data_IF_046300826242
#
_entry.id   IF_046300826242
#
_cell.length_a   1.000
_cell.length_b   1.000
_cell.length_c   1.000
_cell.angle_alpha   90.00
_cell.angle_beta   90.00
_cell.angle_gamma   90.00
#
_symmetry.space_group_name_H-M   'P 1'
#
loop_
_entity.id
_entity.type
_entity.pdbx_description
1 polymer ?
#
# COMPACT_ATOMS: atom_id res chain seq x y z
N UNK A 1 -35.78 31.22 -29.34
CA UNK A 1 -35.81 30.58 -27.97
C UNK A 1 -35.62 28.86 -28.18
N UNK A 2 -33.95 28.55 -27.76
CA UNK A 2 -33.60 27.02 -28.06
C UNK A 2 -33.66 26.01 -26.63
N UNK A 3 -35.16 25.28 -26.71
CA UNK A 3 -35.12 24.34 -25.74
C UNK A 3 -34.17 23.53 -25.48
N UNK A 4 -33.54 23.57 -24.20
CA UNK A 4 -32.58 22.47 -24.53
C UNK A 4 -33.09 21.60 -23.55
N UNK A 5 -33.13 19.76 -24.21
CA UNK A 5 -34.02 18.54 -24.55
C UNK A 5 -33.66 18.29 -22.64
N UNK A 6 -34.43 18.05 -21.82
CA UNK A 6 -34.66 17.59 -20.68
C UNK A 6 -33.99 16.17 -20.28
N UNK A 7 -33.54 15.74 -21.06
CA UNK A 7 -32.99 14.74 -21.45
C UNK A 7 -31.68 14.16 -21.11
N UNK A 8 -30.78 15.57 -20.75
CA UNK A 8 -29.54 15.26 -20.37
C UNK A 8 -29.27 15.49 -19.65
N UNK A 9 -30.32 15.88 -18.00
CA UNK A 9 -30.05 15.96 -17.05
C UNK A 9 -29.76 15.04 -16.10
N UNK A 10 -30.93 13.66 -16.48
CA UNK A 10 -30.34 12.41 -15.76
C UNK A 10 -28.90 11.67 -16.14
N UNK A 11 -28.29 11.86 -17.80
CA UNK A 11 -27.19 11.01 -17.78
C UNK A 11 -25.97 12.02 -17.47
N UNK A 12 -26.24 13.17 -16.81
CA UNK A 12 -25.34 13.95 -16.30
C UNK A 12 -24.91 13.65 -14.83
N UNK A 13 -26.57 13.63 -14.14
CA UNK A 13 -26.18 13.06 -12.74
C UNK A 13 -25.48 11.45 -12.53
N UNK A 14 -26.04 10.70 -13.61
CA UNK A 14 -25.41 9.09 -13.97
C UNK A 14 -23.72 9.40 -14.02
N UNK A 15 -23.53 10.11 -14.76
CA UNK A 15 -21.83 9.79 -15.39
C UNK A 15 -21.40 10.58 -13.92
N UNK A 16 -22.19 12.15 -12.73
CA UNK A 16 -21.41 12.16 -11.61
C UNK A 16 -21.16 10.90 -11.02
N UNK A 17 -22.21 10.04 -10.75
CA UNK A 17 -22.57 9.12 -9.53
C UNK A 17 -21.75 7.51 -9.72
N UNK A 18 -21.14 7.98 -11.44
CA UNK A 18 -20.10 6.32 -12.07
C UNK A 18 -18.15 6.86 -11.38
N UNK A 19 -18.26 8.54 -10.65
CA UNK A 19 -16.74 8.43 -10.59
C UNK A 19 -16.66 8.01 -8.92
N UNK A 20 -17.22 7.69 -8.16
CA UNK A 20 -17.43 6.85 -6.73
C UNK A 20 -15.78 5.86 -6.67
N UNK A 21 -15.48 6.46 -5.92
CA UNK A 21 -14.08 5.95 -4.76
C UNK A 21 -12.30 5.49 -6.10
N UNK A 22 -12.59 7.30 -6.06
CA UNK A 22 -10.79 6.96 -6.07
C UNK A 22 -10.25 7.13 -5.18
N UNK A 23 -9.79 5.81 -4.22
CA UNK A 23 -8.77 6.05 -2.78
C UNK A 23 -7.66 7.33 -3.83
N UNK A 24 -7.69 8.33 -3.36
CA UNK A 24 -7.21 9.73 -3.28
C UNK A 24 -6.00 9.58 -2.25
N UNK A 25 -4.54 9.27 -2.63
CA UNK A 25 -3.56 9.95 -1.80
C UNK A 25 -2.76 10.77 -2.92
N UNK A 26 -1.82 11.40 -2.70
CA UNK A 26 -0.68 11.96 -2.56
C UNK A 26 0.52 11.30 -3.66
N UNK A 27 1.13 10.95 -2.88
CA UNK A 27 2.77 10.13 -3.17
C UNK A 27 2.50 8.83 -2.14
N UNK A 28 3.46 7.68 -2.68
CA UNK A 28 3.85 7.01 -1.93
C UNK A 28 4.81 7.31 -0.95
N UNK A 29 4.93 6.66 0.67
CA UNK A 29 6.19 6.86 1.18
C UNK A 29 6.80 5.37 0.88
N UNK A 30 8.07 5.55 0.91
CA UNK A 30 8.90 3.62 0.96
C UNK A 30 9.17 3.93 2.62
N UNK A 31 8.88 3.15 3.77
CA UNK A 31 9.45 2.97 4.65
C UNK A 31 10.66 1.85 5.29
N UNK A 32 11.78 2.36 5.56
CA UNK A 32 12.49 1.39 5.73
C UNK A 32 13.02 1.12 7.16
N UNK A 33 13.21 0.12 8.04
CA UNK A 33 13.07 0.11 9.10
C UNK A 33 14.52 -0.65 8.85
N UNK A 34 15.26 -0.09 10.41
CA UNK A 34 16.90 -0.70 10.73
C UNK A 34 16.40 -1.85 11.44
N UNK A 35 16.87 -2.83 11.32
CA UNK A 35 16.35 -4.03 12.24
C UNK A 35 16.85 -4.15 13.71
N UNK A 36 17.93 -4.27 13.90
CA UNK A 36 18.84 -3.65 15.27
C UNK A 36 18.07 -2.60 16.05
N UNK A 37 17.68 -1.54 15.59
CA UNK A 37 16.93 -0.56 16.30
C UNK A 37 15.63 -0.73 16.78
N UNK A 38 15.17 -1.74 15.79
CA UNK A 38 13.03 -2.21 15.70
C UNK A 38 13.45 -2.93 17.03
N UNK A 39 14.58 -3.85 17.12
CA UNK A 39 14.66 -5.27 17.85
C UNK A 39 15.03 -4.71 19.23
N UNK A 40 16.11 -3.18 19.53
CA UNK A 40 16.48 -3.18 21.04
C UNK A 40 15.37 -1.98 21.86
N UNK A 41 14.07 -1.93 21.78
CA UNK A 41 13.09 -1.53 22.69
C UNK A 41 12.80 -2.62 23.72
N UNK A 42 12.58 -2.19 24.75
CA UNK A 42 12.37 -2.63 26.30
C UNK A 42 11.01 -3.55 26.12
N UNK A 43 10.34 -3.28 25.11
CA UNK A 43 8.94 -4.71 24.95
C UNK A 43 8.92 -4.81 23.37
N UNK A 44 9.92 -5.00 22.46
CA UNK A 44 10.19 -5.85 21.93
C UNK A 44 11.75 -6.81 21.59
N UNK A 45 10.89 -7.75 21.89
CA UNK A 45 11.92 -8.86 21.27
C UNK A 45 11.92 -9.40 19.64
N UNK A 46 12.95 -9.89 19.02
CA UNK A 46 12.94 -10.27 17.57
C UNK A 46 13.21 -11.16 17.78
N UNK A 47 12.50 -12.70 16.98
CA UNK A 47 12.68 -13.66 16.82
C UNK A 47 13.93 -14.71 16.38
N UNK A 48 14.51 -13.44 15.81
CA UNK A 48 16.17 -14.16 15.49
C UNK A 48 16.84 -12.67 15.76
N UNK A 49 18.73 -13.41 15.08
CA UNK A 49 19.20 -12.32 15.74
C UNK A 49 18.76 -11.22 14.20
N UNK A 50 18.71 -9.62 14.09
CA UNK A 50 18.55 -8.66 13.47
C UNK A 50 19.16 -8.57 12.19
N UNK A 51 19.22 -8.85 11.38
CA UNK A 51 19.85 -8.44 9.72
C UNK A 51 19.85 -7.26 9.96
N UNK A 52 21.47 -6.92 9.70
CA UNK A 52 22.23 -4.93 9.32
C UNK A 52 22.04 -4.97 8.55
N UNK A 53 21.07 -4.32 7.86
CA UNK A 53 20.93 -3.73 6.63
C UNK A 53 19.51 -3.25 7.06
N UNK A 54 19.47 -2.36 5.89
CA UNK A 54 17.64 -1.90 5.92
C UNK A 54 17.20 -3.01 5.28
N UNK A 55 15.79 -3.14 5.79
CA UNK A 55 14.60 -3.53 5.14
C UNK A 55 13.50 -3.21 4.84
N UNK A 56 12.48 -3.41 3.62
CA UNK A 56 11.41 -2.78 3.93
C UNK A 56 10.77 -3.00 4.99
N UNK A 57 9.66 -1.70 5.33
CA UNK A 57 8.36 -1.77 6.54
C UNK A 57 7.17 -1.35 6.04
N UNK A 58 7.10 -0.93 4.94
CA UNK A 58 5.67 -0.78 4.13
C UNK A 58 5.75 0.26 2.86
N UNK A 59 5.65 0.22 2.35
CA UNK A 59 4.64 1.01 0.66
C UNK A 59 3.57 1.83 0.92
N UNK A 60 3.49 2.86 1.83
CA UNK A 60 2.47 3.56 2.63
C UNK A 60 1.96 4.85 1.64
N UNK A 61 0.50 4.73 0.96
CA UNK A 61 -0.38 6.26 0.54
C UNK A 61 -0.27 7.05 1.66
N UNK A 62 -0.06 8.23 0.96
CA UNK A 62 0.07 9.53 2.24
C UNK A 62 -0.46 10.64 1.68
N UNK A 63 -0.88 11.60 2.37
CA UNK A 63 -0.99 13.18 2.08
C UNK A 63 -0.37 13.82 2.13
N UNK A 64 -0.22 14.83 1.48
CA UNK A 64 1.01 16.31 1.77
C UNK A 64 0.07 16.76 3.03
N UNK A 65 -0.64 16.48 3.44
CA UNK A 65 -0.99 17.15 4.29
C UNK A 65 -1.01 16.43 5.57
N UNK A 66 -0.35 15.50 6.16
CA UNK A 66 0.21 14.38 6.69
C UNK A 66 -1.19 13.63 7.60
N UNK A 67 -2.04 13.84 7.18
CA UNK A 67 -3.23 13.10 7.63
C UNK A 67 -2.99 12.07 7.30
N UNK A 68 -3.25 10.74 8.39
CA UNK A 68 -3.33 9.32 7.70
C UNK A 68 -4.02 8.77 6.96
N UNK A 69 -3.42 7.77 6.08
CA UNK A 69 -4.81 7.54 4.35
C UNK A 69 -4.93 6.06 5.05
N UNK A 70 -5.94 5.59 5.54
CA UNK A 70 -6.62 4.20 5.47
C UNK A 70 -7.04 3.56 4.60
N UNK A 71 -6.66 3.10 3.83
CA UNK A 71 -6.96 1.99 2.53
C UNK A 71 -7.46 0.47 3.03
N UNK A 72 -8.19 0.57 3.40
CA UNK A 72 -8.51 -0.92 3.71
C UNK A 72 -9.35 -1.74 2.78
N UNK A 73 -8.17 -2.42 2.33
CA UNK A 73 -8.73 -3.72 0.96
C UNK A 73 -9.41 -3.92 0.85
N UNK A 74 -10.33 -3.86 -0.23
CA UNK A 74 -11.29 -5.07 -0.41
C UNK A 74 -10.98 -6.44 -1.09
N UNK A 75 -9.86 -6.38 -1.41
CA UNK A 75 -9.26 -7.74 -1.70
C UNK A 75 -8.29 -8.15 -1.07
N UNK A 76 -8.33 -9.24 -0.26
CA UNK A 76 -7.03 -10.01 0.56
C UNK A 76 -6.34 -10.64 -0.15
N UNK A 77 -5.30 -10.73 0.57
CA UNK A 77 -4.02 -10.89 -0.07
C UNK A 77 -4.17 -12.72 0.17
N UNK A 78 -3.67 -13.56 -0.48
CA UNK A 78 -3.24 -14.67 -0.35
C UNK A 78 -1.70 -15.04 -0.69
N UNK A 79 -0.65 -14.60 0.71
CA UNK A 79 0.68 -14.69 0.22
C UNK A 79 1.05 -15.92 -0.31
N UNK A 80 0.53 -17.09 -0.24
CA UNK A 80 0.89 -18.49 -0.60
C UNK A 80 0.92 -19.10 -2.12
N UNK A 81 0.02 -17.85 -2.44
CA UNK A 81 -0.27 -17.64 -4.31
C UNK A 81 0.34 -16.97 -5.11
N UNK A 82 -0.19 -15.77 -4.19
CA UNK A 82 -0.01 -14.33 -5.28
C UNK A 82 1.85 -13.64 -4.84
N UNK A 83 2.17 -14.07 -3.83
CA UNK A 83 3.77 -13.94 -3.42
C UNK A 83 4.38 -14.97 -4.08
N UNK A 84 4.05 -15.99 -4.16
CA UNK A 84 4.63 -17.17 -4.37
C UNK A 84 6.09 -17.36 -5.03
N UNK A 85 5.92 -16.08 -6.29
CA UNK A 85 7.08 -15.85 -7.31
C UNK A 85 8.85 -14.88 -6.15
N UNK A 86 8.05 -14.53 -5.65
CA UNK A 86 8.28 -13.41 -4.85
C UNK A 86 8.94 -13.61 -3.64
N UNK A 87 8.35 -14.89 -3.04
CA UNK A 87 8.46 -15.23 -1.90
C UNK A 87 9.81 -15.08 -0.71
N UNK A 88 10.96 -15.83 -2.11
CA UNK A 88 12.63 -15.44 -1.39
C UNK A 88 12.98 -14.05 -1.30
N UNK A 89 12.80 -13.13 -2.15
CA UNK A 89 12.97 -11.86 -2.25
C UNK A 89 12.34 -11.19 -0.78
N UNK A 90 11.30 -11.68 -0.83
CA UNK A 90 10.50 -10.88 0.26
C UNK A 90 11.01 -11.44 1.54
N UNK A 91 11.37 -12.61 1.87
CA UNK A 91 11.76 -12.81 3.11
C UNK A 91 13.19 -12.24 3.27
N UNK A 92 13.94 -11.66 2.39
CA UNK A 92 15.30 -11.39 2.64
C UNK A 92 15.22 -9.59 2.49
N UNK A 93 14.43 -8.82 1.82
CA UNK A 93 14.29 -7.69 2.14
C UNK A 93 13.02 -7.12 2.83
N UNK A 94 11.78 -7.81 3.04
CA UNK A 94 10.51 -7.64 3.69
C UNK A 94 10.57 -8.00 4.69
N UNK A 95 11.39 -9.05 5.52
CA UNK A 95 11.01 -9.82 6.90
C UNK A 95 10.20 -9.01 7.87
N UNK A 96 9.52 -9.78 8.31
CA UNK A 96 9.30 -9.68 9.96
C UNK A 96 9.92 -9.71 10.92
N UNK A 97 10.61 -9.15 11.28
CA UNK A 97 11.57 -9.17 12.14
C UNK A 97 11.37 -8.83 13.84
N UNK A 98 10.21 -8.82 14.12
CA UNK A 98 9.69 -9.08 15.20
C UNK A 98 9.38 -10.65 15.57
N UNK A 99 8.10 -11.36 14.59
CA UNK A 99 7.49 -12.33 15.17
C UNK A 99 7.81 -13.90 14.12
N UNK A 100 8.79 -13.13 13.32
CA UNK A 100 9.11 -13.95 11.97
C UNK A 100 8.26 -14.52 10.92
N UNK A 101 6.94 -14.28 11.46
CA UNK A 101 5.87 -14.26 10.55
C UNK A 101 5.49 -13.62 9.50
N UNK A 102 6.01 -13.86 8.23
CA UNK A 102 5.92 -12.93 7.28
C UNK A 102 4.62 -12.62 6.46
N UNK A 103 4.26 -13.87 6.37
CA UNK A 103 2.90 -13.79 5.83
C UNK A 103 1.52 -12.90 6.44
N UNK A 104 1.71 -13.40 7.97
CA UNK A 104 0.93 -12.39 8.41
C UNK A 104 1.64 -10.95 8.36
N UNK A 105 2.33 -10.34 8.32
CA UNK A 105 2.87 -9.30 7.91
C UNK A 105 2.76 -8.66 7.23
N UNK A 106 2.84 -9.55 5.53
CA UNK A 106 2.72 -8.67 4.66
C UNK A 106 0.85 -8.65 4.31
N UNK A 107 0.31 -10.11 5.19
CA UNK A 107 -1.31 -9.15 5.02
C UNK A 107 -1.44 -8.16 5.50
N UNK A 108 -0.76 -7.80 6.79
CA UNK A 108 -1.24 -6.37 7.38
C UNK A 108 -1.26 -5.39 6.66
N UNK A 109 0.19 -5.35 5.91
CA UNK A 109 0.60 -4.32 5.29
C UNK A 109 -0.06 -4.39 3.99
N UNK A 110 -0.81 -5.27 3.44
CA UNK A 110 -1.05 -5.17 2.31
C UNK A 110 -3.04 -4.60 2.99
N UNK A 111 -3.60 -5.24 3.86
CA UNK A 111 -4.92 -5.06 4.30
C UNK A 111 -4.98 -3.51 5.08
N UNK A 112 -4.25 -2.78 5.05
CA UNK A 112 -3.68 -1.18 5.94
C UNK A 112 -3.86 -0.04 4.86
N UNK A 113 -2.69 -0.82 3.98
CA UNK A 113 -2.11 0.05 2.83
C UNK A 113 -2.11 -0.01 1.97
N UNK A 114 -2.76 -1.26 1.22
CA UNK A 114 -3.40 -1.58 -0.41
C UNK A 114 -4.41 -0.40 -0.45
N UNK A 115 -4.13 1.01 -1.82
CA UNK A 115 -5.33 1.79 -1.70
C UNK A 115 -5.45 1.02 -3.42
N UNK A 116 -6.84 0.16 -3.82
CA UNK A 116 -6.83 -0.80 -5.00
C UNK A 116 -6.90 0.60 -5.81
N UNK A 117 -5.74 1.22 -6.92
CA UNK A 117 -5.74 1.76 -8.03
C UNK A 117 -6.50 1.59 -8.96
N UNK A 118 -7.31 2.08 -9.38
CA UNK A 118 -8.40 1.70 -10.26
C UNK A 118 -7.29 2.31 -11.96
N UNK A 119 -6.34 2.99 -11.56
CA UNK A 119 -5.55 3.15 -12.87
C UNK A 119 -4.45 2.48 -12.19
N UNK A 120 -3.51 2.04 -13.64
CA UNK A 120 -2.16 1.97 -13.07
C UNK A 120 -1.22 2.92 -12.81
N UNK A 121 -0.31 2.52 -12.21
CA UNK A 121 1.02 3.13 -11.59
C UNK A 121 1.97 3.66 -12.77
N UNK A 122 1.63 4.86 -12.82
CA UNK A 122 2.75 5.16 -14.48
C UNK A 122 3.67 4.54 -14.30
N UNK A 123 4.55 4.53 -15.33
CA UNK A 123 5.67 3.49 -15.25
C UNK A 123 6.61 4.39 -14.69
N UNK A 124 7.36 3.73 -14.04
CA UNK A 124 8.68 4.93 -13.48
C UNK A 124 9.68 5.23 -14.48
N UNK A 125 8.91 6.89 -14.83
CA UNK A 125 9.75 7.14 -16.08
C UNK A 125 11.58 7.52 -15.38
N UNK A 126 12.31 6.57 -16.52
CA UNK A 126 13.34 6.46 -16.18
C UNK A 126 14.79 7.28 -16.73
N UNK A 127 14.07 8.06 -15.63
CA UNK A 127 15.09 9.68 -15.77
C UNK A 127 15.04 10.40 -14.71
N UNK A 128 15.85 10.46 -12.98
CA UNK A 128 16.08 11.39 -12.42
C UNK A 128 17.24 10.15 -11.23
N UNK A 129 18.19 9.93 -11.69
CA UNK A 129 19.46 10.31 -11.09
C UNK A 129 20.73 10.96 -12.19
#
# INVERSE_FOLDING_TARGET
MAFISSNLLPICISLLLFFNSVYSFDYFQMVLQWPPATCKTKDVACYTAPPKMFTIHGLWPSYFSGDMVFCTSKAKLDPTKQLAPLKTQLEMYWPDVISGNHETFWKHEWDKHDCNRKEPCPPLQRGYI
#
